data_IF_375826336056
#
_entry.id   IF_375826336056
#
_cell.length_a   1.000
_cell.length_b   1.000
_cell.length_c   1.000
_cell.angle_alpha   90.00
_cell.angle_beta   90.00
_cell.angle_gamma   90.00
#
_symmetry.space_group_name_H-M   'P 1'
#
loop_
_entity.id
_entity.type
_entity.pdbx_description
1 polymer ?
#
# COMPACT_ATOMS: atom_id res chain seq x y z
N UNK A 1 6.66 -41.48 48.03
CA UNK A 1 6.34 -42.97 47.52
C UNK A 1 6.24 -42.99 45.97
N UNK A 2 6.70 -44.36 45.88
CA UNK A 2 6.33 -44.83 44.42
C UNK A 2 5.10 -45.45 44.11
N UNK A 3 4.14 -44.82 43.29
CA UNK A 3 2.92 -45.55 42.55
C UNK A 3 3.08 -45.72 41.17
N UNK A 4 2.95 -46.97 40.82
CA UNK A 4 2.68 -47.44 39.90
C UNK A 4 1.83 -48.32 39.45
N UNK A 5 0.68 -47.61 38.53
CA UNK A 5 -0.79 -48.10 38.36
C UNK A 5 -0.71 -49.28 37.71
N UNK A 6 -0.93 -50.67 38.26
CA UNK A 6 -1.14 -52.00 37.47
C UNK A 6 -2.42 -51.69 36.99
N UNK A 7 -3.84 -51.65 36.67
CA UNK A 7 -4.19 -51.55 36.09
C UNK A 7 -5.52 -50.03 35.74
N UNK A 8 -5.76 -49.65 34.75
CA UNK A 8 -5.98 -48.18 34.57
C UNK A 8 -7.46 -48.16 33.75
N UNK A 9 -7.39 -49.30 33.04
CA UNK A 9 -8.77 -49.42 32.26
C UNK A 9 -8.37 -48.79 30.95
N UNK A 10 -7.56 -48.42 30.77
CA UNK A 10 -7.12 -48.12 29.38
C UNK A 10 -6.83 -46.57 29.05
N UNK A 11 -7.45 -45.65 30.09
CA UNK A 11 -7.33 -44.36 30.26
C UNK A 11 -5.97 -43.50 30.25
N UNK A 12 -4.81 -44.42 30.71
CA UNK A 12 -3.37 -43.68 30.16
C UNK A 12 -2.68 -44.36 29.19
N UNK A 13 -3.72 -45.55 28.31
CA UNK A 13 -3.56 -44.75 26.36
C UNK A 13 -4.21 -44.25 26.01
N UNK A 14 -5.38 -43.93 26.56
CA UNK A 14 -6.51 -42.68 25.34
C UNK A 14 -5.54 -41.82 26.07
N UNK A 15 -5.41 -41.35 27.03
CA UNK A 15 -4.26 -40.09 27.53
C UNK A 15 -3.04 -39.95 26.14
N UNK A 16 -2.42 -40.73 26.42
CA UNK A 16 -1.59 -41.08 25.20
C UNK A 16 -2.05 -40.88 23.62
N UNK A 17 -2.75 -41.03 23.61
CA UNK A 17 -3.55 -41.08 22.05
C UNK A 17 -3.97 -39.58 21.70
N UNK A 18 -4.84 -38.93 22.91
CA UNK A 18 -4.86 -37.57 23.14
C UNK A 18 -3.86 -36.97 22.83
N UNK A 19 -2.78 -36.95 23.67
CA UNK A 19 -1.32 -36.33 23.26
C UNK A 19 -1.06 -36.37 21.92
N UNK A 20 -0.94 -37.68 21.19
CA UNK A 20 -0.34 -37.81 19.93
C UNK A 20 -1.31 -37.23 19.00
N UNK A 21 -2.37 -37.20 19.42
CA UNK A 21 -3.22 -36.55 18.63
C UNK A 21 -3.14 -34.94 18.25
N UNK A 22 -3.16 -34.80 19.50
CA UNK A 22 -2.58 -32.51 19.08
C UNK A 22 -0.79 -32.50 19.04
N UNK A 23 -0.13 -33.08 19.10
CA UNK A 23 0.74 -33.03 18.54
C UNK A 23 0.89 -33.49 17.21
N UNK A 24 0.46 -33.95 16.56
CA UNK A 24 -0.13 -34.34 14.75
C UNK A 24 -0.79 -32.74 14.57
N UNK A 25 -1.98 -32.38 15.50
CA UNK A 25 -2.62 -31.11 14.94
C UNK A 25 -1.50 -30.06 15.13
N UNK A 26 -0.56 -29.84 15.81
CA UNK A 26 0.27 -28.57 15.94
C UNK A 26 1.65 -29.12 14.89
N UNK A 27 1.62 -30.46 14.78
CA UNK A 27 2.34 -30.24 13.15
C UNK A 27 1.71 -30.36 11.97
N UNK A 28 0.58 -29.99 12.15
CA UNK A 28 0.09 -29.61 10.86
C UNK A 28 -0.58 -28.33 10.77
N UNK A 29 -1.09 -27.67 11.46
CA UNK A 29 -0.61 -26.40 11.90
C UNK A 29 0.57 -25.16 11.79
N UNK A 30 1.31 -25.55 12.23
CA UNK A 30 2.97 -25.12 11.78
C UNK A 30 3.17 -25.37 10.00
N UNK A 31 2.77 -26.84 9.08
CA UNK A 31 2.81 -27.05 7.95
C UNK A 31 1.91 -25.53 7.28
N UNK A 32 1.13 -25.83 7.79
CA UNK A 32 -0.14 -24.91 7.23
C UNK A 32 0.59 -23.30 7.13
N UNK A 33 1.34 -22.52 8.15
CA UNK A 33 1.77 -21.36 8.97
C UNK A 33 2.78 -21.02 7.74
N UNK A 34 3.48 -22.29 7.67
CA UNK A 34 4.99 -21.87 6.13
C UNK A 34 4.10 -22.00 5.11
N UNK A 35 3.44 -23.50 4.45
CA UNK A 35 2.94 -22.75 3.23
C UNK A 35 2.13 -21.37 3.20
N UNK A 36 1.25 -21.02 3.93
CA UNK A 36 0.90 -19.45 4.00
C UNK A 36 1.96 -18.56 3.77
N UNK A 37 2.84 -18.78 4.70
CA UNK A 37 3.94 -17.40 4.48
C UNK A 37 4.97 -17.61 3.08
N UNK A 38 4.97 -18.87 2.72
CA UNK A 38 5.31 -18.80 1.44
C UNK A 38 4.85 -17.98 0.18
N UNK A 39 3.01 -18.65 0.10
CA UNK A 39 2.32 -17.96 -0.98
C UNK A 39 2.14 -16.28 -0.87
N UNK A 40 2.04 -16.03 0.62
CA UNK A 40 2.28 -14.95 0.74
C UNK A 40 3.39 -13.84 0.40
N UNK A 41 4.64 -14.18 0.62
CA UNK A 41 6.08 -13.98 -0.05
C UNK A 41 5.61 -13.54 -1.68
N UNK A 42 5.26 -15.19 -2.06
CA UNK A 42 5.36 -15.07 -3.76
C UNK A 42 4.15 -14.09 -4.76
N UNK A 43 2.98 -14.19 -3.55
CA UNK A 43 2.12 -13.24 -3.84
C UNK A 43 2.45 -11.78 -4.16
N UNK A 44 3.38 -11.27 -3.35
CA UNK A 44 3.94 -10.25 -3.52
C UNK A 44 5.11 -9.65 -4.31
N UNK A 45 6.24 -10.92 -4.67
CA UNK A 45 6.73 -10.63 -5.13
C UNK A 45 6.45 -10.27 -6.70
N UNK A 46 5.40 -11.88 -7.37
CA UNK A 46 4.58 -11.40 -8.19
C UNK A 46 3.95 -10.48 -8.69
N UNK A 47 3.29 -9.54 -7.56
CA UNK A 47 2.73 -8.38 -7.44
C UNK A 47 3.91 -6.55 -7.84
N UNK A 48 4.89 -7.54 -6.87
CA UNK A 48 5.66 -6.04 -6.86
C UNK A 48 6.55 -6.19 -8.78
N UNK A 49 6.74 -7.27 -9.11
CA UNK A 49 7.36 -7.52 -10.40
C UNK A 49 6.22 -7.06 -11.29
N UNK A 50 5.25 -7.49 -11.39
CA UNK A 50 4.32 -7.08 -12.23
C UNK A 50 4.27 -5.30 -12.23
N UNK A 51 4.45 -4.14 -11.17
CA UNK A 51 4.04 -3.16 -11.15
C UNK A 51 5.08 -2.46 -11.57
N UNK A 52 6.31 -3.50 -11.61
CA UNK A 52 7.77 -2.59 -12.48
C UNK A 52 7.21 -2.30 -13.49
N UNK A 53 7.01 -3.57 -14.34
CA UNK A 53 6.75 -3.78 -15.73
C UNK A 53 5.68 -2.71 -16.09
N UNK A 54 4.81 -2.62 -15.26
CA UNK A 54 3.13 -1.70 -15.63
C UNK A 54 3.67 -0.01 -15.39
N UNK A 55 4.44 0.14 -14.53
CA UNK A 55 5.52 1.59 -14.60
C UNK A 55 6.16 1.85 -15.28
N UNK A 56 6.69 0.70 -16.21
CA UNK A 56 7.56 0.94 -17.53
C UNK A 56 6.85 1.06 -18.41
N UNK A 57 5.79 0.96 -18.93
CA UNK A 57 5.23 0.71 -19.79
C UNK A 57 4.17 2.45 -19.62
N UNK A 58 3.66 2.54 -18.28
CA UNK A 58 2.94 3.95 -18.08
C UNK A 58 4.16 4.95 -18.58
N UNK A 59 5.15 5.11 -17.83
CA UNK A 59 6.25 6.09 -17.83
C UNK A 59 6.72 6.22 -19.97
N UNK A 60 6.72 5.23 -20.81
CA UNK A 60 6.85 5.36 -22.27
C UNK A 60 4.98 6.38 -22.69
N UNK A 61 3.89 5.71 -22.25
CA UNK A 61 2.92 6.28 -22.79
C UNK A 61 3.01 8.07 -22.15
N UNK A 62 3.72 7.95 -20.89
CA UNK A 62 3.33 9.42 -20.49
C UNK A 62 4.39 10.23 -21.66
N UNK A 63 5.53 9.60 -21.42
CA UNK A 63 6.40 10.36 -23.01
C UNK A 63 6.09 10.39 -24.07
N UNK A 64 5.08 9.71 -24.70
CA UNK A 64 4.47 9.62 -25.79
C UNK A 64 3.14 11.05 -26.11
N UNK A 65 2.79 11.23 -25.33
CA UNK A 65 1.51 11.69 -24.72
C UNK A 65 2.09 13.11 -24.72
N UNK A 66 3.32 13.30 -23.35
CA UNK A 66 4.28 14.82 -23.49
C UNK A 66 4.07 15.21 -25.01
N UNK A 67 4.98 14.29 -26.26
CA UNK A 67 5.21 14.75 -27.36
C UNK A 67 4.19 15.24 -28.20
N UNK A 68 2.77 14.15 -27.54
CA UNK A 68 1.79 14.71 -28.68
C UNK A 68 1.36 16.53 -27.91
N UNK A 69 0.99 16.35 -26.64
CA UNK A 69 0.81 17.46 -26.38
C UNK A 69 1.60 18.87 -27.18
N UNK A 70 2.71 18.59 -26.95
CA UNK A 70 4.22 19.32 -27.96
C UNK A 70 3.82 19.80 -29.32
N UNK A 71 3.19 18.72 -29.82
CA UNK A 71 3.21 18.38 -31.20
C UNK A 71 1.40 19.45 -31.65
N UNK A 72 0.19 19.12 -31.00
CA UNK A 72 -0.40 19.25 -31.36
C UNK A 72 0.14 21.01 -30.69
N UNK A 73 0.68 21.62 -29.89
CA UNK A 73 0.82 23.19 -29.58
C UNK A 73 1.03 23.79 -30.91
N UNK A 74 2.24 23.36 -31.30
CA UNK A 74 3.00 23.36 -32.33
C UNK A 74 2.33 23.81 -33.74
N UNK A 75 1.18 22.95 -33.98
CA UNK A 75 0.14 22.95 -34.77
C UNK A 75 -1.07 23.98 -35.05
N UNK A 76 -1.09 24.24 -33.40
CA UNK A 76 -2.39 25.25 -33.30
C UNK A 76 -1.48 26.48 -33.37
N UNK A 77 -0.23 26.86 -33.28
CA UNK A 77 0.53 28.39 -33.57
C UNK A 77 0.65 28.05 -35.05
N UNK A 78 0.71 26.83 -35.58
CA UNK A 78 0.78 27.23 -37.36
C UNK A 78 -0.48 27.48 -38.22
N UNK A 79 -1.96 27.06 -37.24
CA UNK A 79 -3.19 27.68 -37.33
C UNK A 79 -3.34 26.00 -37.72
N UNK A 80 -3.00 24.97 -37.85
CA UNK A 80 -3.29 23.43 -37.98
C UNK A 80 -3.67 22.78 -37.33
N UNK A 81 -4.50 23.59 -36.36
CA UNK A 81 -5.26 22.52 -35.27
C UNK A 81 -5.84 23.85 -34.54
N UNK A 82 -6.67 23.16 -33.74
CA UNK A 82 -7.52 24.49 -32.58
C UNK A 82 -7.06 24.49 -31.19
N UNK A 83 -7.39 25.28 -30.50
CA UNK A 83 -6.84 25.48 -29.12
C UNK A 83 -7.48 23.96 -28.81
N UNK A 84 -8.94 23.70 -28.62
CA UNK A 84 -9.33 22.56 -27.97
C UNK A 84 -8.54 20.90 -28.60
N UNK A 85 -7.90 20.99 -29.75
CA UNK A 85 -6.95 19.83 -29.61
C UNK A 85 -5.85 19.92 -28.56
N UNK A 86 -4.88 21.19 -28.18
CA UNK A 86 -4.31 21.65 -27.63
C UNK A 86 -4.72 21.11 -26.07
N UNK A 87 -5.64 21.31 -25.77
CA UNK A 87 -6.40 21.19 -24.33
C UNK A 87 -6.77 19.63 -24.16
N UNK A 88 -7.37 18.97 -25.48
CA UNK A 88 -7.10 17.52 -25.12
C UNK A 88 -6.20 16.57 -24.65
N UNK A 89 -4.94 17.22 -25.45
CA UNK A 89 -3.54 16.73 -25.68
C UNK A 89 -2.64 16.73 -24.41
N UNK A 90 -3.43 18.27 -23.85
CA UNK A 90 -2.46 18.26 -22.62
C UNK A 90 -3.25 17.34 -21.60
N UNK A 91 -4.75 17.66 -21.75
CA UNK A 91 -6.01 16.94 -20.52
C UNK A 91 -5.05 15.01 -20.49
N UNK A 92 -5.01 14.64 -21.77
CA UNK A 92 -4.37 13.35 -21.96
C UNK A 92 -2.68 12.81 -21.43
N UNK A 93 -2.33 13.94 -21.42
CA UNK A 93 -0.35 14.01 -21.21
C UNK A 93 -0.53 14.01 -19.50
N UNK A 94 -1.31 14.71 -18.71
CA UNK A 94 -1.92 14.64 -17.20
C UNK A 94 -2.55 13.36 -16.93
N UNK A 95 -3.64 12.89 -17.38
CA UNK A 95 -3.70 11.75 -16.87
C UNK A 95 -2.66 10.64 -17.25
N UNK A 96 -1.95 10.51 -18.28
CA UNK A 96 -0.65 9.61 -18.27
C UNK A 96 0.04 9.57 -17.30
N UNK A 97 0.59 11.47 -16.86
CA UNK A 97 1.49 11.28 -15.47
C UNK A 97 0.96 11.30 -14.29
N UNK A 98 -0.26 11.56 -14.38
CA UNK A 98 -0.79 10.87 -12.42
C UNK A 98 -0.27 9.24 -12.79
N UNK A 99 -1.37 8.80 -13.89
CA UNK A 99 -1.33 7.63 -13.84
C UNK A 99 0.47 6.78 -13.77
N UNK A 100 1.63 7.19 -14.11
CA UNK A 100 2.86 7.51 -13.22
C UNK A 100 3.32 7.31 -11.87
N UNK A 101 2.80 8.37 -11.39
CA UNK A 101 2.41 8.68 -9.84
C UNK A 101 1.87 7.63 -9.40
N UNK A 102 0.72 6.95 -9.91
CA UNK A 102 -0.77 6.18 -9.03
C UNK A 102 0.62 4.35 -8.61
N UNK A 103 1.67 4.40 -10.04
CA UNK A 103 1.87 3.32 -10.17
C UNK A 103 3.27 3.35 -8.87
N UNK A 104 3.69 4.36 -9.08
CA UNK A 104 4.95 4.60 -8.45
C UNK A 104 4.84 4.37 -7.10
N UNK A 105 3.29 4.75 -6.64
CA UNK A 105 3.51 4.91 -5.01
C UNK A 105 2.49 3.33 -4.79
N UNK A 106 2.13 2.82 -6.41
CA UNK A 106 1.79 1.30 -6.16
C UNK A 106 3.51 0.41 -5.54
N UNK A 107 4.13 0.52 -6.21
CA UNK A 107 5.33 0.22 -6.22
C UNK A 107 5.57 0.25 -5.14
N UNK A 108 5.83 1.27 -4.28
CA UNK A 108 6.43 1.71 -3.17
C UNK A 108 5.86 0.45 -2.17
N UNK A 109 4.33 0.51 -2.18
CA UNK A 109 3.39 -0.07 -1.25
C UNK A 109 3.93 -1.56 -1.30
N UNK A 110 3.70 -2.28 -2.63
CA UNK A 110 4.14 -3.18 -2.66
C UNK A 110 5.58 -4.04 -1.99
N UNK A 111 6.44 -2.96 -2.31
CA UNK A 111 7.76 -3.21 -1.59
C UNK A 111 7.86 -3.02 -0.41
N UNK A 112 7.26 -2.39 0.55
CA UNK A 112 7.08 -2.27 1.70
C UNK A 112 5.99 -4.07 2.05
N UNK A 113 4.90 -4.26 1.71
CA UNK A 113 4.24 -5.64 1.46
C UNK A 113 4.96 -6.71 1.37
N UNK A 114 6.23 -6.41 0.66
CA UNK A 114 7.07 -7.70 0.84
C UNK A 114 8.28 -7.87 1.97
N UNK A 115 8.62 -6.71 2.43
CA UNK A 115 9.25 -6.73 3.35
C UNK A 115 8.48 -7.37 4.91
N UNK A 116 7.11 -6.45 4.97
CA UNK A 116 6.31 -7.66 6.03
C UNK A 116 6.18 -8.90 6.00
N UNK A 117 5.78 -9.32 4.43
CA UNK A 117 5.62 -10.95 4.21
C UNK A 117 6.99 -11.89 4.35
N UNK A 118 8.34 -11.03 4.00
CA UNK A 118 9.27 -11.45 4.83
C UNK A 118 9.70 -11.77 5.94
N UNK A 119 9.43 -11.37 7.15
CA UNK A 119 9.35 -11.01 8.49
C UNK A 119 10.44 -9.76 8.73
N UNK A 120 10.03 -8.86 7.88
CA UNK A 120 10.85 -6.93 7.94
C UNK A 120 9.37 -6.66 9.48
N UNK A 121 9.64 -5.98 10.32
CA UNK A 121 8.92 -5.35 11.28
C UNK A 121 9.24 -5.40 12.86
N UNK A 122 9.91 -6.96 13.03
CA UNK A 122 9.85 -7.62 14.60
C UNK A 122 11.27 -6.60 15.24
N UNK A 123 12.15 -6.20 14.44
CA UNK A 123 13.41 -5.86 15.37
C UNK A 123 13.10 -4.65 16.17
N UNK A 124 12.11 -3.97 16.19
CA UNK A 124 11.86 -3.18 17.37
C UNK A 124 10.21 -4.10 18.10
N UNK A 125 10.55 -3.60 19.60
CA UNK A 125 9.24 -4.37 19.93
C UNK A 125 7.82 -3.46 19.74
N UNK A 126 7.06 -3.47 19.52
CA UNK A 126 5.91 -2.80 19.05
C UNK A 126 5.91 -2.00 20.46
N UNK A 127 5.94 -0.80 20.62
CA UNK A 127 5.55 0.13 21.82
C UNK A 127 4.34 0.37 21.78
N UNK A 128 3.17 -0.79 22.32
CA UNK A 128 1.62 -0.89 22.90
C UNK A 128 1.33 0.68 23.21
N UNK A 129 2.42 1.34 24.03
CA UNK A 129 2.20 2.57 25.20
C UNK A 129 2.29 4.09 23.97
N UNK A 130 3.18 3.84 22.82
CA UNK A 130 3.05 5.06 21.97
C UNK A 130 2.50 4.48 20.88
N UNK A 131 1.79 4.94 19.69
CA UNK A 131 1.11 4.91 18.64
C UNK A 131 2.25 4.69 17.49
N UNK A 132 2.41 4.65 16.89
CA UNK A 132 4.07 4.59 15.89
C UNK A 132 3.67 5.61 14.72
N UNK A 133 2.21 5.94 14.50
CA UNK A 133 1.92 6.72 13.54
C UNK A 133 1.45 8.08 14.10
N UNK A 134 2.02 9.28 14.21
CA UNK A 134 1.63 10.73 15.00
C UNK A 134 1.05 11.16 13.83
N UNK A 135 -0.19 11.08 13.25
CA UNK A 135 -1.11 11.20 11.93
C UNK A 135 -1.82 12.71 12.50
N UNK A 136 -0.68 13.56 12.85
CA UNK A 136 -0.95 15.15 13.02
C UNK A 136 -0.34 15.60 11.26
N UNK A 137 0.76 15.04 10.68
CA UNK A 137 1.50 15.88 9.99
C UNK A 137 0.35 15.24 8.17
N UNK A 138 -0.37 14.18 8.52
CA UNK A 138 -0.96 13.59 6.92
C UNK A 138 -2.47 14.01 6.70
N UNK A 139 -3.10 14.61 7.84
CA UNK A 139 -4.53 14.87 7.43
C UNK A 139 -4.17 15.92 5.82
N UNK A 140 -5.59 15.86 5.26
CA UNK A 140 -5.81 17.08 4.28
C UNK A 140 -5.36 18.33 4.87
N UNK A 141 -4.58 19.29 4.37
CA UNK A 141 -4.19 20.65 5.16
C UNK A 141 -5.34 21.64 4.30
N UNK A 142 -6.47 21.48 5.07
CA UNK A 142 -7.25 22.91 4.85
C UNK A 142 -6.89 24.20 5.41
N UNK A 143 -6.23 25.04 4.16
CA UNK A 143 -5.67 26.16 4.39
C UNK A 143 -6.49 26.96 4.88
N UNK A 144 -6.21 26.98 6.54
CA UNK A 144 -6.81 27.83 7.51
C UNK A 144 -6.54 29.19 6.83
N UNK A 145 -7.89 30.39 6.66
CA UNK A 145 -7.14 31.63 6.43
C UNK A 145 -6.15 32.55 7.19
N UNK A 146 -5.49 32.59 6.67
CA UNK A 146 -4.70 33.53 7.43
C UNK A 146 -5.45 34.77 8.66
N UNK A 147 -4.92 34.47 10.07
CA UNK A 147 -5.43 35.50 10.68
C UNK A 147 -5.31 36.80 9.90
N UNK A 148 -4.62 37.50 9.26
CA UNK A 148 -4.83 38.62 8.12
C UNK A 148 -6.01 38.76 7.28
N UNK A 149 -6.75 37.32 6.90
CA UNK A 149 -7.95 37.43 6.08
C UNK A 149 -9.04 37.70 7.54
N UNK A 150 -9.08 37.19 8.59
CA UNK A 150 -9.88 36.84 9.24
C UNK A 150 -10.28 38.57 9.80
N UNK A 151 -8.96 38.88 10.06
CA UNK A 151 -9.34 40.28 11.03
C UNK A 151 -9.52 41.69 9.85
N UNK A 152 -9.07 41.10 8.35
CA UNK A 152 -9.60 41.88 6.92
C UNK A 152 -11.71 42.03 7.36
N UNK A 153 -11.93 40.80 7.23
CA UNK A 153 -13.52 40.39 7.18
C UNK A 153 -14.23 41.02 8.19
N UNK A 154 -13.65 41.40 9.64
CA UNK A 154 -14.17 41.79 10.70
C UNK A 154 -14.14 43.54 10.97
N UNK A 155 -13.65 44.13 9.90
CA UNK A 155 -13.33 45.34 9.76
C UNK A 155 -14.63 46.45 8.86
N UNK A 156 -14.67 45.47 7.85
CA UNK A 156 -15.55 45.73 6.76
C UNK A 156 -17.18 45.44 7.42
N UNK A 157 -17.44 44.38 8.07
CA UNK A 157 -18.69 44.13 8.92
C UNK A 157 -18.75 45.19 10.15
N UNK A 158 -18.11 45.95 10.41
CA UNK A 158 -18.03 47.06 11.50
C UNK A 158 -18.30 48.53 10.76
N UNK A 159 -18.47 48.71 9.71
CA UNK A 159 -18.85 49.84 8.52
C UNK A 159 -20.36 49.83 7.73
N UNK A 160 -20.59 49.20 8.20
CA UNK A 160 -22.64 48.80 7.41
C UNK A 160 -23.73 48.92 8.81
#
# INVERSE_FOLDING_TARGET
SLSVPIFNGGELAAAVDVARAQRDQSDAAFRLAVLTALQDVEDQLVGLRQERLRLSALSRAAAASTEAARLSRALYVSGGASFLDVLDAERSQYSAEDSVIQSRIALATRFIALNKALGGGWLRPVDVAHPAMDDRDTGPRLRLPRAQDIAARRRQSAQH
#
